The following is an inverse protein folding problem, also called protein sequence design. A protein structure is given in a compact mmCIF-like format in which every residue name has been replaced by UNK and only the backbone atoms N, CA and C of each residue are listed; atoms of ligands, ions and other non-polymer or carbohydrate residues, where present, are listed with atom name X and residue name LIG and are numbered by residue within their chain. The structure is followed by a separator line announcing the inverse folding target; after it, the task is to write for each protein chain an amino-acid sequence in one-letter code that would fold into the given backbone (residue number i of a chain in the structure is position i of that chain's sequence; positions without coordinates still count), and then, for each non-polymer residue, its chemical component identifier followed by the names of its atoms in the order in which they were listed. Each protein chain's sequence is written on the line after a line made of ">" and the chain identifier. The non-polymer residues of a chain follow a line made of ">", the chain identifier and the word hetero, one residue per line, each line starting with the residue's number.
data_IF_939068249626
#
_entry.id   IF_939068249626
#
_cell.length_a   1.000
_cell.length_b   1.000
_cell.length_c   1.000
_cell.angle_alpha   90.00
_cell.angle_beta   90.00
_cell.angle_gamma   90.00
#
_symmetry.space_group_name_H-M   'P 1'
#
loop_
_entity.id
_entity.type
_entity.pdbx_description
1 polymer ?
#
# COMPACT_ATOMS: atom_id res chain seq x y z
N UNK A 1 -23.27 25.09 25.48
CA UNK A 1 -22.49 24.50 25.41
C UNK A 1 -21.31 24.95 24.34
N UNK A 2 -20.09 26.19 24.75
CA UNK A 2 -19.45 26.73 23.66
C UNK A 2 -17.85 26.15 24.01
N UNK A 3 -17.37 25.66 23.34
CA UNK A 3 -16.01 24.97 23.52
C UNK A 3 -15.62 24.36 21.54
N UNK A 4 -15.73 25.30 21.13
CA UNK A 4 -15.04 25.25 19.66
C UNK A 4 -13.19 25.53 19.56
N UNK A 5 -12.84 24.79 19.89
CA UNK A 5 -11.47 24.40 20.05
C UNK A 5 -10.64 25.36 19.30
N UNK A 6 -9.79 26.43 19.51
CA UNK A 6 -8.51 27.19 18.99
C UNK A 6 -7.46 25.96 18.32
N UNK A 7 -7.39 26.32 17.03
CA UNK A 7 -6.11 25.16 16.79
C UNK A 7 -4.92 25.59 16.76
N UNK A 8 -4.47 25.20 17.77
CA UNK A 8 -2.71 25.72 17.79
C UNK A 8 -1.70 25.44 16.50
N UNK A 9 -0.81 26.29 16.80
CA UNK A 9 -0.14 27.09 15.32
C UNK A 9 1.10 25.85 15.97
N UNK A 10 0.87 24.62 16.98
CA UNK A 10 2.02 23.98 17.45
C UNK A 10 2.53 22.99 16.07
N UNK A 11 3.85 22.59 16.34
CA UNK A 11 4.46 21.94 15.28
C UNK A 11 3.80 19.87 15.69
N UNK A 12 3.80 19.58 15.08
CA UNK A 12 3.04 18.44 15.26
C UNK A 12 3.72 17.44 15.91
N UNK A 13 3.56 16.42 17.10
CA UNK A 13 4.67 15.88 17.92
C UNK A 13 5.01 14.71 16.99
N UNK A 14 4.83 14.35 15.46
CA UNK A 14 5.37 13.41 14.64
C UNK A 14 5.18 13.97 13.12
N UNK A 15 5.92 15.15 13.10
CA UNK A 15 6.27 15.65 11.57
C UNK A 15 6.91 14.84 10.78
N UNK A 16 8.45 13.98 11.39
CA UNK A 16 8.61 13.29 10.80
C UNK A 16 8.10 11.67 9.79
N UNK A 17 6.69 11.22 10.60
CA UNK A 17 6.24 10.73 10.45
C UNK A 17 5.00 10.96 8.83
N UNK A 18 4.59 12.12 9.70
CA UNK A 18 3.65 12.92 8.38
C UNK A 18 4.67 12.97 6.97
N UNK A 19 5.79 13.61 7.36
CA UNK A 19 6.67 13.66 6.12
C UNK A 19 6.79 12.37 5.29
N UNK A 20 7.18 11.47 6.33
CA UNK A 20 7.55 10.06 5.78
C UNK A 20 6.28 9.84 4.82
N UNK A 21 5.19 9.48 5.24
CA UNK A 21 3.76 9.17 4.92
C UNK A 21 3.62 10.16 3.31
N UNK A 22 3.93 11.64 3.38
CA UNK A 22 3.62 12.29 2.11
C UNK A 22 5.00 12.82 1.31
N UNK A 23 6.25 12.31 1.98
CA UNK A 23 7.40 11.88 1.01
C UNK A 23 6.92 11.78 -0.48
N UNK A 24 6.14 10.71 -0.65
CA UNK A 24 6.17 10.60 -2.36
C UNK A 24 5.04 10.69 -2.94
N UNK A 25 4.15 11.70 -2.19
CA UNK A 25 3.33 12.36 -3.00
C UNK A 25 3.31 14.24 -3.00
N UNK A 26 3.53 14.19 -4.03
CA UNK A 26 3.81 14.81 -5.14
C UNK A 26 2.58 15.70 -5.68
N UNK A 27 1.69 16.74 -5.62
CA UNK A 27 0.89 17.20 -5.69
C UNK A 27 0.79 17.96 -6.86
N UNK A 28 1.48 17.85 -8.05
CA UNK A 28 1.78 18.35 -9.13
C UNK A 28 0.34 19.18 -9.74
N UNK A 29 0.15 20.25 -9.57
CA UNK A 29 -0.94 21.18 -10.13
C UNK A 29 -1.31 20.31 -11.92
N UNK A 30 -0.36 19.56 -12.68
CA UNK A 30 -0.30 19.01 -13.81
C UNK A 30 -1.40 19.06 -14.21
N UNK A 31 -1.93 18.34 -13.36
CA UNK A 31 -3.55 17.11 -13.80
C UNK A 31 -4.80 17.99 -13.26
N UNK A 32 -4.70 19.13 -12.49
CA UNK A 32 -5.54 19.47 -12.19
C UNK A 32 -6.45 20.28 -13.13
N UNK A 33 -7.19 19.78 -13.87
CA UNK A 33 -8.06 20.03 -15.03
C UNK A 33 -9.52 20.30 -14.53
N UNK A 34 -9.52 21.30 -14.14
CA UNK A 34 -10.92 21.60 -13.48
C UNK A 34 -12.02 21.22 -15.20
N UNK A 35 -12.81 20.65 -15.14
CA UNK A 35 -13.79 19.97 -15.87
C UNK A 35 -14.98 21.43 -15.52
N UNK A 36 -15.09 22.24 -16.48
CA UNK A 36 -15.90 23.54 -15.91
C UNK A 36 -15.58 24.51 -16.04
N UNK A 37 -14.16 25.04 -16.44
CA UNK A 37 -13.96 26.16 -17.11
C UNK A 37 -13.90 26.68 -18.63
N UNK A 38 -15.18 27.20 -18.76
CA UNK A 38 -15.23 27.74 -20.26
C UNK A 38 -14.41 29.07 -20.21
N UNK A 39 -13.04 29.09 -20.14
CA UNK A 39 -12.35 30.59 -20.44
C UNK A 39 -12.01 30.53 -21.41
N UNK A 40 -12.59 31.42 -21.97
CA UNK A 40 -11.84 32.45 -23.59
C UNK A 40 -10.41 33.11 -22.61
N UNK A 41 -9.22 32.95 -23.40
CA UNK A 41 -8.59 33.95 -23.60
C UNK A 41 -7.37 34.43 -22.68
N UNK A 42 -6.62 33.51 -23.77
CA UNK A 42 -5.10 34.63 -23.31
C UNK A 42 -4.47 34.64 -25.23
N UNK A 43 -4.16 36.01 -25.65
CA UNK A 43 -3.82 36.13 -27.12
C UNK A 43 -4.15 37.22 -27.42
N UNK A 44 -3.04 38.34 -27.46
CA UNK A 44 -3.13 39.76 -27.89
C UNK A 44 -3.18 39.54 -29.34
N UNK A 45 -3.36 40.88 -29.51
CA UNK A 45 -3.49 41.26 -31.25
C UNK A 45 -4.36 41.94 -31.94
N UNK A 46 -4.40 43.33 -31.47
CA UNK A 46 -4.60 44.50 -32.60
C UNK A 46 -5.72 44.18 -34.12
N UNK A 47 -6.62 45.12 -34.49
CA UNK A 47 -7.11 45.35 -35.28
C UNK A 47 -8.63 45.26 -35.81
N UNK A 48 -9.60 45.97 -36.17
CA UNK A 48 -10.25 46.53 -36.84
C UNK A 48 -11.94 45.95 -36.58
N UNK A 49 -12.18 46.90 -36.62
CA UNK A 49 -14.09 47.54 -37.31
C UNK A 49 -14.95 46.43 -37.61
N UNK A 50 -16.13 46.07 -37.30
CA UNK A 50 -17.46 46.32 -38.12
C UNK A 50 -18.54 45.52 -37.54
N UNK A 51 -19.19 46.52 -37.59
CA UNK A 51 -21.04 46.05 -37.55
C UNK A 51 -22.12 44.96 -38.09
N UNK A 52 -23.12 45.04 -37.71
CA UNK A 52 -23.84 43.45 -37.16
C UNK A 52 -24.71 43.03 -38.06
N UNK A 53 -25.86 42.09 -37.25
CA UNK A 53 -27.10 42.18 -37.84
C UNK A 53 -27.23 40.52 -38.08
N UNK A 54 -28.81 39.76 -38.59
CA UNK A 54 -29.73 38.38 -38.37
C UNK A 54 -30.22 38.09 -38.94
N UNK A 55 -30.21 36.60 -39.23
CA UNK A 55 -31.58 36.31 -39.74
C UNK A 55 -30.99 34.62 -39.27
N UNK A 56 -32.07 34.07 -38.55
CA UNK A 56 -33.40 33.40 -38.72
C UNK A 56 -33.32 31.76 -39.28
N UNK A 57 -34.23 30.86 -38.88
CA UNK A 57 -35.00 29.75 -39.06
C UNK A 57 -34.50 28.60 -38.51
N UNK A 58 -35.05 27.98 -37.98
CA UNK A 58 -35.59 26.69 -37.11
C UNK A 58 -36.42 25.88 -38.18
N UNK A 59 -36.30 24.55 -38.65
CA UNK A 59 -36.31 23.50 -37.69
C UNK A 59 -35.72 21.95 -38.19
N UNK A 60 -34.87 21.00 -37.26
CA UNK A 60 -35.38 19.90 -37.66
C UNK A 60 -35.03 18.92 -36.29
N UNK A 61 -36.33 18.36 -36.07
CA UNK A 61 -36.60 17.13 -34.73
C UNK A 61 -36.05 15.69 -35.24
N UNK A 62 -35.37 15.54 -34.32
CA UNK A 62 -34.79 13.87 -34.16
C UNK A 62 -34.24 14.04 -32.45
N UNK A 63 -35.03 13.32 -31.97
CA UNK A 63 -34.65 12.63 -30.52
C UNK A 63 -35.27 12.02 -29.59
N UNK A 64 -35.52 10.72 -29.31
CA UNK A 64 -36.60 9.31 -28.57
C UNK A 64 -36.34 10.27 -27.28
N UNK A 65 -37.67 10.14 -26.77
CA UNK A 65 -37.82 10.23 -25.51
C UNK A 65 -37.87 8.82 -24.55
N UNK A 66 -36.15 9.45 -24.57
CA UNK A 66 -35.69 7.98 -23.27
C UNK A 66 -35.97 8.32 -22.05
N UNK A 67 -36.85 8.23 -21.43
CA UNK A 67 -36.90 8.83 -19.90
C UNK A 67 -35.63 7.44 -18.86
N UNK A 68 -34.74 7.91 -18.64
CA UNK A 68 -33.56 7.39 -18.39
C UNK A 68 -33.81 7.02 -16.72
N UNK A 69 -33.57 6.42 -16.43
CA UNK A 69 -33.78 6.39 -14.71
C UNK A 69 -32.91 7.18 -13.81
N UNK A 70 -33.61 8.07 -13.29
CA UNK A 70 -33.20 9.35 -12.46
C UNK A 70 -31.85 8.38 -11.48
N UNK A 71 -30.61 8.08 -12.00
CA UNK A 71 -29.61 7.73 -11.06
C UNK A 71 -29.50 9.10 -10.16
N UNK A 72 -30.36 9.09 -8.84
CA UNK A 72 -29.98 9.30 -7.77
C UNK A 72 -28.69 9.89 -7.51
N UNK A 73 -28.28 10.85 -7.46
CA UNK A 73 -27.00 11.82 -7.35
C UNK A 73 -26.43 11.51 -5.79
N UNK A 74 -25.64 10.68 -6.22
CA UNK A 74 -25.31 9.51 -4.72
C UNK A 74 -24.06 10.86 -4.39
N UNK A 75 -24.30 11.47 -2.97
CA UNK A 75 -23.62 12.98 -2.54
C UNK A 75 -22.29 12.02 -2.37
N UNK A 76 -21.18 12.69 -2.58
CA UNK A 76 -19.55 12.46 -2.90
C UNK A 76 -19.47 11.91 -1.12
N UNK A 77 -19.78 12.31 -0.40
CA UNK A 77 -19.51 11.64 0.89
C UNK A 77 -20.04 10.17 0.95
N UNK A 78 -21.15 10.16 0.67
CA UNK A 78 -21.71 8.56 0.44
C UNK A 78 -20.57 7.69 -0.61
N UNK A 79 -20.06 8.08 -1.58
CA UNK A 79 -19.02 7.96 -2.75
C UNK A 79 -17.74 7.13 -1.76
N UNK A 80 -17.60 8.61 -0.84
CA UNK A 80 -16.24 8.28 -0.57
C UNK A 80 -16.32 6.99 1.02
N UNK A 81 -17.52 7.18 1.54
CA UNK A 81 -17.73 6.21 2.74
C UNK A 81 -17.91 4.95 1.97
N UNK A 82 -18.56 4.89 0.51
CA UNK A 82 -18.77 2.98 0.43
C UNK A 82 -17.27 3.28 -0.62
N UNK A 83 -16.28 4.02 -0.85
CA UNK A 83 -14.54 3.00 -1.15
C UNK A 83 -14.36 3.02 -0.01
N UNK A 84 -14.45 3.82 1.19
CA UNK A 84 -13.80 3.02 2.35
C UNK A 84 -14.05 2.09 2.98
N UNK A 85 -15.22 1.17 3.05
CA UNK A 85 -16.29 0.50 3.44
C UNK A 85 -15.51 -0.51 2.12
N UNK A 86 -15.82 -0.60 1.42
CA UNK A 86 -15.04 -1.54 0.00
C UNK A 86 -14.26 -2.03 -0.16
N UNK A 87 -12.98 -0.73 0.16
CA UNK A 87 -11.58 -0.97 0.73
C UNK A 87 -10.96 -1.65 1.85
N UNK A 88 -11.95 -1.47 2.77
CA UNK A 88 -11.82 -2.63 4.23
C UNK A 88 -12.46 -3.67 3.94
N UNK A 89 -13.57 -4.07 3.11
CA UNK A 89 -14.17 -5.22 2.92
C UNK A 89 -12.87 -6.07 2.48
N UNK A 90 -12.70 -5.50 1.08
CA UNK A 90 -11.63 -5.80 0.34
C UNK A 90 -10.34 -6.03 0.53
N UNK A 91 -9.72 -5.21 1.55
CA UNK A 91 -8.82 -5.77 2.65
C UNK A 91 -8.74 -6.77 3.82
N UNK A 92 -9.67 -6.76 4.28
CA UNK A 92 -10.55 -7.66 5.18
C UNK A 92 -10.27 -9.50 4.31
N UNK A 93 -11.04 -9.45 2.83
CA UNK A 93 -11.33 -10.61 2.65
C UNK A 93 -9.93 -11.00 1.11
N UNK A 94 -9.34 -10.12 1.04
CA UNK A 94 -7.63 -10.10 0.95
C UNK A 94 -6.78 -10.55 2.18
N UNK A 95 -7.13 -10.38 3.13
CA UNK A 95 -6.88 -11.00 4.09
C UNK A 95 -7.40 -12.39 4.59
N UNK A 96 -7.00 -13.35 3.90
CA UNK A 96 -7.22 -14.72 4.29
C UNK A 96 -6.53 -14.83 5.24
N UNK A 97 -7.26 -15.01 6.64
CA UNK A 97 -6.88 -15.28 8.24
C UNK A 97 -5.89 -15.50 8.50
N UNK A 98 -4.58 -15.47 8.31
CA UNK A 98 -3.49 -15.74 8.30
C UNK A 98 -1.96 -15.11 8.54
N UNK A 99 -2.51 -14.42 7.46
CA UNK A 99 -1.02 -13.17 7.00
C UNK A 99 -0.80 -12.39 8.27
N UNK A 100 -0.29 -12.72 9.53
CA UNK A 100 0.13 -12.41 10.66
C UNK A 100 1.70 -12.42 10.16
N UNK A 101 2.84 -11.32 10.60
CA UNK A 101 3.78 -11.50 10.88
C UNK A 101 4.49 -12.57 10.61
N UNK A 102 3.68 -13.49 11.27
CA UNK A 102 4.44 -14.64 11.92
C UNK A 102 4.78 -15.86 10.78
N UNK A 103 3.63 -15.81 9.27
CA UNK A 103 3.74 -16.34 8.74
C UNK A 103 5.07 -16.48 8.14
N UNK A 104 5.61 -15.48 7.66
CA UNK A 104 6.85 -14.72 6.84
C UNK A 104 8.27 -15.74 7.80
N UNK A 105 8.23 -15.08 9.22
CA UNK A 105 8.94 -16.26 9.98
C UNK A 105 9.09 -17.60 9.96
N UNK A 106 7.75 -18.02 10.26
CA UNK A 106 7.92 -19.36 10.11
C UNK A 106 8.14 -20.26 8.94
N UNK A 107 7.80 -19.22 7.62
CA UNK A 107 8.17 -19.59 6.38
C UNK A 107 9.90 -19.72 6.08
N UNK A 108 10.11 -18.58 7.11
CA UNK A 108 12.24 -18.63 6.91
C UNK A 108 12.40 -19.72 7.56
N UNK A 109 11.91 -20.04 8.57
CA UNK A 109 12.14 -20.83 9.60
C UNK A 109 12.02 -22.47 8.90
N UNK A 110 11.21 -23.04 8.03
CA UNK A 110 10.99 -23.50 7.50
C UNK A 110 12.00 -24.13 6.72
N UNK A 111 11.87 -23.08 5.58
CA UNK A 111 12.96 -23.31 5.06
C UNK A 111 14.56 -23.78 4.71
N UNK A 112 14.60 -22.87 6.16
CA UNK A 112 15.83 -23.27 7.10
C UNK A 112 16.11 -24.48 7.20
N UNK A 113 15.27 -24.71 7.95
CA UNK A 113 15.22 -26.40 8.25
C UNK A 113 15.12 -27.70 7.26
N UNK A 114 14.42 -26.97 6.18
CA UNK A 114 14.73 -28.07 4.82
C UNK A 114 16.01 -27.93 4.49
N UNK A 115 16.85 -26.90 4.36
CA UNK A 115 18.27 -26.63 3.92
C UNK A 115 19.10 -27.66 5.13
N UNK A 116 18.76 -27.74 6.16
CA UNK A 116 19.51 -28.33 6.68
C UNK A 116 19.53 -30.35 6.80
N UNK A 117 18.36 -30.46 6.20
CA UNK A 117 17.78 -31.70 5.77
C UNK A 117 18.47 -32.39 4.91
N UNK A 118 18.65 -31.31 3.74
CA UNK A 118 18.97 -31.61 2.20
C UNK A 118 20.68 -31.80 2.57
N UNK A 119 21.38 -31.29 3.98
CA UNK A 119 22.79 -31.08 4.66
C UNK A 119 23.46 -32.39 5.40
N UNK A 120 21.63 -33.13 5.42
CA UNK A 120 22.08 -34.73 6.33
C UNK A 120 21.80 -34.58 7.88
N UNK A 121 21.02 -33.58 8.45
CA UNK A 121 20.41 -33.07 9.67
C UNK A 121 18.91 -33.74 9.42
N UNK A 122 18.18 -34.89 9.55
CA UNK A 122 17.33 -35.86 8.85
C UNK A 122 16.13 -35.40 10.05
N UNK A 123 15.07 -35.48 9.58
CA UNK A 123 14.22 -35.57 10.91
C UNK A 123 14.16 -35.90 11.75
N UNK A 124 14.43 -35.73 13.28
CA UNK A 124 14.85 -37.10 14.53
C UNK A 124 16.12 -37.11 14.84
N UNK A 125 16.68 -36.27 13.96
CA UNK A 125 18.13 -36.47 14.21
C UNK A 125 18.55 -35.20 15.61
N UNK A 126 19.46 -35.12 16.31
CA UNK A 126 19.84 -34.09 17.32
C UNK A 126 20.28 -32.95 17.11
N UNK A 127 20.82 -33.00 15.55
CA UNK A 127 21.43 -31.69 14.80
C UNK A 127 19.86 -30.95 14.48
N UNK A 128 18.67 -31.88 13.67
CA UNK A 128 16.95 -31.21 13.84
C UNK A 128 16.66 -30.75 14.58
N UNK A 129 16.83 -31.74 15.94
CA UNK A 129 15.92 -31.01 17.43
C UNK A 129 16.95 -30.02 17.89
N UNK A 130 17.84 -30.22 17.89
CA UNK A 130 18.25 -28.41 18.10
C UNK A 130 18.31 -27.23 17.02
N UNK A 131 18.32 -27.51 15.82
CA UNK A 131 17.78 -26.20 14.75
C UNK A 131 16.45 -26.00 15.32
N UNK A 132 15.36 -26.31 15.39
CA UNK A 132 14.30 -26.47 15.83
C UNK A 132 13.89 -25.14 16.60
N UNK A 133 15.36 -25.26 17.70
CA UNK A 133 15.10 -24.43 19.39
C UNK A 133 16.14 -23.05 18.74
N UNK A 134 16.88 -23.60 18.19
CA UNK A 134 18.38 -22.55 17.82
C UNK A 134 17.40 -20.92 16.89
N UNK A 135 16.98 -21.59 15.77
CA UNK A 135 16.10 -21.19 14.87
C UNK A 135 15.08 -20.80 15.23
N UNK A 136 14.60 -20.39 16.20
CA UNK A 136 13.38 -19.50 17.10
C UNK A 136 13.83 -17.85 16.97
N UNK A 137 15.21 -18.38 18.01
CA UNK A 137 15.65 -16.55 17.87
C UNK A 137 16.47 -16.32 16.57
N UNK A 138 15.83 -14.62 16.58
CA UNK A 138 16.26 -14.10 15.02
C UNK A 138 17.97 -14.11 15.16
N UNK A 139 18.76 -13.79 16.33
CA UNK A 139 19.87 -13.66 15.79
C UNK A 139 20.80 -14.62 15.55
N UNK A 140 20.21 -16.35 15.80
CA UNK A 140 20.58 -17.20 15.30
C UNK A 140 20.09 -17.16 13.42
N UNK A 141 18.67 -16.95 13.17
CA UNK A 141 18.42 -16.65 12.33
C UNK A 141 19.67 -15.43 10.91
N UNK A 142 19.40 -14.34 11.37
CA UNK A 142 20.27 -13.39 10.78
C UNK A 142 21.76 -14.05 10.68
N UNK A 143 22.21 -14.76 11.60
CA UNK A 143 24.09 -14.91 11.16
C UNK A 143 23.60 -16.76 9.98
N UNK A 144 22.75 -17.27 10.28
CA UNK A 144 22.13 -18.52 9.20
C UNK A 144 22.07 -18.34 7.95
N UNK A 145 21.42 -16.99 7.63
CA UNK A 145 21.07 -16.79 6.41
C UNK A 145 22.19 -16.28 5.67
N UNK A 146 23.87 -16.11 6.34
CA UNK A 146 24.77 -15.33 5.47
C UNK A 146 25.19 -17.10 5.06
N UNK A 147 25.25 -17.62 5.53
CA UNK A 147 25.73 -19.27 5.23
C UNK A 147 24.79 -19.87 4.32
N UNK A 148 25.96 -19.66 2.86
CA UNK A 148 25.34 -20.20 1.69
C UNK A 148 25.00 -21.33 1.13
N UNK A 149 26.37 -22.78 1.81
CA UNK A 149 26.12 -23.72 1.41
C UNK A 149 25.66 -24.66 2.74
N UNK A 150 24.40 -25.97 2.30
CA UNK A 150 24.06 -26.08 3.30
C UNK A 150 24.98 -26.86 4.47
N UNK A 151 26.07 -27.77 3.47
CA UNK A 151 27.15 -28.15 4.65
C UNK A 151 27.69 -27.18 5.40
N UNK A 152 27.84 -26.12 5.08
CA UNK A 152 28.56 -24.96 6.30
C UNK A 152 27.44 -24.31 7.02
N UNK A 153 25.76 -24.29 6.76
CA UNK A 153 25.09 -24.56 7.84
C UNK A 153 24.96 -25.46 9.10
N UNK A 154 25.08 -26.72 8.47
CA UNK A 154 25.37 -28.05 9.55
C UNK A 154 26.20 -28.31 10.23
N UNK A 155 28.05 -27.79 9.33
CA UNK A 155 29.16 -27.36 10.36
C UNK A 155 28.75 -25.99 11.88
N UNK A 156 28.08 -25.15 11.44
CA UNK A 156 28.37 -24.25 12.51
C UNK A 156 27.20 -24.58 13.75
N UNK A 157 25.77 -25.12 13.08
CA UNK A 157 24.94 -25.57 13.94
C UNK A 157 25.72 -26.57 14.88
N UNK A 158 26.31 -27.99 14.25
CA UNK A 158 27.33 -28.67 15.57
C UNK A 158 28.43 -28.04 16.01
N UNK A 159 29.03 -26.74 15.61
CA UNK A 159 29.61 -26.08 16.42
C UNK A 159 29.20 -25.15 17.26
N UNK A 160 27.80 -24.34 17.05
CA UNK A 160 27.15 -23.74 18.09
C UNK A 160 26.62 -24.73 19.51
N UNK A 161 26.40 -26.09 19.36
CA UNK A 161 25.75 -27.42 19.80
C UNK A 161 26.68 -27.48 21.37
N UNK A 162 28.18 -27.73 20.48
CA UNK A 162 29.08 -28.09 21.50
C UNK A 162 29.93 -26.62 21.71
N UNK A 163 29.77 -25.63 21.42
CA UNK A 163 29.90 -24.59 22.33
C UNK A 163 29.02 -24.42 23.93
N UNK A 164 27.82 -24.44 23.21
CA UNK A 164 26.75 -24.45 24.15
C UNK A 164 26.74 -25.60 25.32
N UNK A 165 27.20 -26.58 25.09
CA UNK A 165 27.47 -27.92 26.04
C UNK A 165 28.48 -27.45 27.10
N UNK A 166 29.61 -26.47 26.73
CA UNK A 166 30.82 -25.96 27.44
C UNK A 166 30.82 -25.38 28.53
N UNK A 167 29.04 -24.43 28.18
CA UNK A 167 28.66 -23.35 29.20
C UNK A 167 27.90 -24.24 29.77
#
# INVERSE_FOLDING_TARGET
>A
MPLCKKFRFAPLDNEEDVEIMFSGASCTNANAVASGAREGSAGNGNGNVVHPSPAEKQPVKRGAAYKSPKKGKKNFRDMQFKRFVDSFVEKASSSSATSSPTDHVRQEIAEMLQSLIEAGACEGSDEHFYATQLLIKKEFRDVFVTLKTPEGKLAWLKRTWEERKKR
#
